data_IF_500860839052
#
_entry.id   IF_500860839052
#
_cell.length_a   1.000
_cell.length_b   1.000
_cell.length_c   1.000
_cell.angle_alpha   90.00
_cell.angle_beta   90.00
_cell.angle_gamma   90.00
#
_symmetry.space_group_name_H-M   'P 1'
#
loop_
_entity.id
_entity.type
_entity.pdbx_description
1 polymer ?
#
# COMPACT_ATOMS: atom_id res chain seq x y z
N UNK A 1 -10.29 36.88 22.75
CA UNK A 1 -9.66 36.40 24.29
C UNK A 1 -9.88 38.16 24.83
N UNK A 2 -9.48 39.16 24.92
CA UNK A 2 -9.89 40.54 25.27
C UNK A 2 -11.13 41.23 24.96
N UNK A 3 -10.97 40.95 23.61
CA UNK A 3 -12.14 41.84 22.97
C UNK A 3 -13.51 41.17 23.03
N UNK A 4 -13.88 40.00 23.12
CA UNK A 4 -15.56 39.36 23.26
C UNK A 4 -15.57 38.63 24.66
N UNK A 5 -16.25 39.11 25.25
CA UNK A 5 -17.36 38.23 26.53
C UNK A 5 -17.77 36.83 26.11
N UNK A 6 -18.17 36.65 24.84
CA UNK A 6 -19.07 35.63 24.59
C UNK A 6 -18.47 34.60 23.97
N UNK A 7 -17.17 34.92 22.99
CA UNK A 7 -16.51 34.27 22.26
C UNK A 7 -14.91 34.01 22.43
N UNK A 8 -14.26 33.12 22.49
CA UNK A 8 -12.84 32.94 22.96
C UNK A 8 -12.55 31.98 21.99
N UNK A 9 -11.20 32.24 21.59
CA UNK A 9 -10.45 31.07 21.29
C UNK A 9 -8.82 30.56 21.90
N UNK A 10 -9.06 29.70 21.52
CA UNK A 10 -7.57 28.39 21.64
C UNK A 10 -6.68 28.21 21.29
N UNK A 11 -5.77 28.23 21.20
CA UNK A 11 -4.19 26.85 20.91
C UNK A 11 -3.77 26.21 21.75
N UNK A 12 -3.54 25.47 20.55
CA UNK A 12 -2.83 23.51 21.16
C UNK A 12 -1.98 23.01 20.38
N UNK A 13 -1.18 22.76 21.03
CA UNK A 13 0.03 21.65 20.13
C UNK A 13 0.17 20.51 20.97
N UNK A 14 0.00 19.43 20.30
CA UNK A 14 -0.13 17.73 20.60
C UNK A 14 1.32 17.20 19.63
N UNK A 15 2.24 16.75 20.62
CA UNK A 15 2.64 15.84 19.56
C UNK A 15 1.95 14.26 19.59
N UNK A 16 2.76 13.71 18.60
CA UNK A 16 2.16 12.02 18.61
C UNK A 16 3.58 11.43 17.73
N UNK A 17 3.33 9.74 18.46
CA UNK A 17 4.59 8.90 18.46
C UNK A 17 3.58 8.10 18.24
N UNK A 18 3.16 6.80 16.64
CA UNK A 18 3.01 5.87 16.07
C UNK A 18 3.92 4.65 15.63
N UNK A 19 3.63 3.92 16.18
CA UNK A 19 5.00 2.71 15.89
C UNK A 19 4.20 1.70 14.34
N UNK A 20 4.73 1.40 13.65
CA UNK A 20 4.41 0.63 12.28
C UNK A 20 4.72 -0.49 12.12
N UNK A 21 3.69 -1.34 12.59
CA UNK A 21 3.93 -3.32 12.24
C UNK A 21 2.87 -3.59 12.91
N UNK A 22 2.10 -4.54 12.65
CA UNK A 22 1.55 -5.64 13.11
C UNK A 22 2.13 -6.12 14.30
N UNK A 23 1.95 -5.97 15.58
CA UNK A 23 2.48 -6.72 16.80
C UNK A 23 2.28 -7.80 16.92
N UNK A 24 1.55 -9.07 16.18
CA UNK A 24 2.25 -10.16 16.13
C UNK A 24 2.75 -10.08 14.60
N UNK A 25 4.54 -10.54 15.07
CA UNK A 25 5.05 -10.93 14.08
C UNK A 25 5.42 -11.47 12.87
N UNK A 26 3.98 -12.45 12.63
CA UNK A 26 4.14 -13.23 11.76
C UNK A 26 2.92 -12.63 10.65
N UNK A 27 2.06 -11.61 11.06
CA UNK A 27 1.41 -10.79 9.86
C UNK A 27 1.86 -9.72 9.06
N UNK A 28 3.17 -9.53 9.45
CA UNK A 28 4.43 -8.90 8.98
C UNK A 28 5.22 -9.56 7.58
N UNK A 29 3.96 -9.87 6.95
CA UNK A 29 4.17 -10.52 6.01
C UNK A 29 3.27 -10.10 4.36
N UNK A 30 4.29 -10.50 3.61
CA UNK A 30 2.66 -9.88 2.06
C UNK A 30 3.28 -10.79 1.05
N UNK A 31 2.66 -10.93 -0.16
CA UNK A 31 2.95 -11.69 -1.65
C UNK A 31 2.16 -10.81 -2.45
N UNK A 32 3.00 -11.35 -3.49
CA UNK A 32 2.76 -10.45 -4.91
C UNK A 32 2.77 -11.50 -6.15
N UNK A 33 1.74 -11.05 -7.26
CA UNK A 33 1.93 -12.25 -8.36
C UNK A 33 2.40 -11.36 -9.64
N UNK A 34 3.45 -10.82 -10.55
CA UNK A 34 3.19 -10.25 -11.56
C UNK A 34 3.64 -11.09 -12.63
N UNK A 35 2.48 -11.04 -13.49
CA UNK A 35 2.52 -11.62 -15.22
C UNK A 35 3.51 -10.67 -15.57
N UNK A 36 3.85 -11.06 -17.10
CA UNK A 36 4.55 -9.87 -17.91
C UNK A 36 4.05 -11.20 -19.34
N UNK A 37 3.28 -10.18 -20.19
CA UNK A 37 3.28 -10.70 -21.15
C UNK A 37 3.43 -10.13 -22.37
N UNK A 38 3.26 -11.03 -23.43
CA UNK A 38 4.55 -10.84 -24.86
C UNK A 38 3.90 -9.61 -25.62
N UNK A 39 3.33 -9.07 -25.29
CA UNK A 39 3.02 -7.48 -25.91
C UNK A 39 3.20 -6.51 -25.22
N UNK A 40 3.96 -7.15 -24.16
CA UNK A 40 4.75 -6.25 -22.97
C UNK A 40 3.72 -5.72 -21.51
N UNK A 41 2.61 -6.09 -21.56
CA UNK A 41 1.88 -5.51 -21.09
C UNK A 41 1.72 -6.01 -19.52
N UNK A 42 2.17 -5.59 -18.31
CA UNK A 42 2.32 -6.13 -16.59
C UNK A 42 1.00 -6.45 -16.22
N UNK A 43 0.75 -7.51 -15.54
CA UNK A 43 -0.52 -7.67 -14.29
C UNK A 43 0.05 -7.78 -13.28
N UNK A 44 -0.36 -7.00 -12.63
CA UNK A 44 0.01 -7.38 -10.90
C UNK A 44 -1.56 -7.73 -10.11
N UNK A 45 -1.03 -8.31 -9.02
CA UNK A 45 -1.74 -9.41 -7.96
C UNK A 45 -1.09 -8.65 -6.49
N UNK A 46 -1.47 -8.45 -5.62
CA UNK A 46 -0.91 -8.33 -4.42
C UNK A 46 -1.92 -8.54 -3.41
N UNK A 47 -1.47 -8.99 -2.36
CA UNK A 47 -2.40 -9.07 -0.99
C UNK A 47 -3.67 -8.23 -0.37
N UNK A 48 -3.09 -6.62 -0.32
CA UNK A 48 -3.30 -6.01 -0.05
C UNK A 48 -4.59 -5.40 -0.40
N UNK A 49 -5.78 -5.03 0.09
CA UNK A 49 -6.99 -4.36 0.04
C UNK A 49 -6.85 -2.84 -0.40
N UNK A 50 -7.42 -2.29 -1.51
CA UNK A 50 -8.47 -1.20 -1.97
C UNK A 50 -9.39 -0.48 -1.05
N UNK A 51 -9.37 0.57 -0.16
CA UNK A 51 -10.44 1.30 0.84
C UNK A 51 -10.61 2.41 0.53
N UNK A 52 -9.70 3.13 -0.07
CA UNK A 52 -9.72 4.62 -0.74
C UNK A 52 -8.33 5.40 -0.20
N UNK A 53 -7.63 4.46 0.35
CA UNK A 53 -6.22 4.43 0.56
C UNK A 53 -4.94 4.96 -0.48
N UNK A 54 -5.27 4.41 -1.58
CA UNK A 54 -4.79 4.41 -2.87
C UNK A 54 -3.70 3.80 -3.17
N UNK A 55 -3.58 2.14 -2.15
CA UNK A 55 -2.37 1.46 -2.19
C UNK A 55 -2.53 0.32 -3.50
N UNK A 56 -3.77 0.24 -4.52
CA UNK A 56 -3.40 -0.23 -5.86
C UNK A 56 -2.38 0.56 -6.78
N UNK A 57 -2.99 1.84 -6.85
CA UNK A 57 -1.71 2.71 -7.29
C UNK A 57 -0.31 2.92 -6.81
N UNK A 58 -0.29 2.74 -5.10
CA UNK A 58 1.05 2.95 -5.08
C UNK A 58 2.29 1.73 -5.78
N UNK A 59 1.71 0.24 -5.34
CA UNK A 59 2.35 -1.25 -5.50
C UNK A 59 2.46 -0.90 -6.95
N UNK A 60 1.35 -0.59 -7.77
CA UNK A 60 1.33 -0.49 -9.21
C UNK A 60 2.49 0.77 -9.81
N UNK A 61 2.97 1.70 -9.23
CA UNK A 61 4.26 2.51 -9.51
C UNK A 61 5.39 2.01 -8.57
N UNK A 62 5.36 1.13 -8.00
CA UNK A 62 7.14 0.15 -7.54
C UNK A 62 7.27 -0.31 -8.16
N UNK A 63 6.10 -1.44 -9.13
CA UNK A 63 5.93 -1.92 -10.26
C UNK A 63 6.62 -1.74 -11.52
N UNK A 64 6.40 -0.26 -11.78
CA UNK A 64 6.53 0.77 -12.99
C UNK A 64 7.90 0.60 -12.59
N UNK A 65 8.07 1.35 -11.57
CA UNK A 65 9.53 2.30 -11.30
C UNK A 65 10.71 1.04 -11.68
N UNK A 66 10.33 -0.22 -11.32
CA UNK A 66 11.26 -1.65 -10.86
C UNK A 66 11.61 -1.81 -12.18
N UNK A 67 10.59 -1.60 -13.15
CA UNK A 67 10.63 -2.44 -14.78
C UNK A 67 11.25 -0.90 -15.75
N UNK A 68 11.18 0.28 -15.04
CA UNK A 68 11.38 1.38 -15.85
C UNK A 68 10.35 1.46 -17.22
N UNK A 69 9.10 1.45 -16.94
CA UNK A 69 8.14 1.53 -18.11
C UNK A 69 7.22 2.38 -16.87
N UNK A 70 6.19 2.79 -17.80
CA UNK A 70 5.41 3.91 -18.02
C UNK A 70 3.69 3.26 -17.14
N UNK A 71 3.12 3.53 -15.89
CA UNK A 71 2.06 2.97 -15.04
C UNK A 71 1.07 2.73 -15.74
N UNK A 72 1.07 3.07 -16.84
CA UNK A 72 -0.55 2.71 -17.53
C UNK A 72 0.14 1.17 -18.11
N UNK A 73 1.36 0.93 -18.39
CA UNK A 73 1.34 -0.46 -18.62
C UNK A 73 1.38 -1.17 -17.73
N UNK A 74 1.34 -1.11 -16.54
CA UNK A 74 0.76 -2.21 -15.35
C UNK A 74 -0.57 -2.06 -15.07
N UNK A 75 -1.53 -3.18 -15.26
CA UNK A 75 -2.67 -3.64 -15.01
C UNK A 75 -2.37 -4.02 -13.43
N UNK A 76 -3.17 -3.26 -12.43
CA UNK A 76 -4.00 -4.03 -10.99
C UNK A 76 -4.88 -4.40 -11.40
N UNK A 77 -5.51 -5.86 -10.91
CA UNK A 77 -6.20 -6.01 -10.69
C UNK A 77 -7.28 -6.33 -9.33
N UNK A 78 -8.34 -6.49 -8.69
CA UNK A 78 -9.06 -7.12 -7.30
C UNK A 78 -8.13 -8.02 -6.61
N UNK A 79 -7.82 -7.81 -5.71
CA UNK A 79 -7.55 -9.03 -4.64
C UNK A 79 -8.29 -9.90 -4.79
N UNK A 80 -7.53 -11.14 -5.09
CA UNK A 80 -8.00 -12.69 -4.77
C UNK A 80 -7.21 -13.60 -4.41
N UNK A 81 -7.51 -14.34 -3.17
CA UNK A 81 -7.24 -15.45 -2.51
C UNK A 81 -6.24 -16.75 -4.02
N UNK A 82 -7.48 -16.76 -4.48
CA UNK A 82 -7.10 -17.53 -6.10
C UNK A 82 -5.24 -17.45 -6.66
N UNK A 83 -5.05 -16.07 -6.47
CA UNK A 83 -3.90 -15.50 -7.09
C UNK A 83 -2.61 -14.90 -5.81
N UNK A 84 -3.22 -14.59 -4.63
CA UNK A 84 -2.35 -14.48 -3.55
C UNK A 84 -2.62 -15.12 -2.58
N UNK A 85 -1.91 -16.54 -1.84
CA UNK A 85 -2.93 -16.85 -0.87
C UNK A 85 -2.49 -16.59 0.67
N UNK A 86 -3.00 -17.16 2.06
CA UNK A 86 -2.63 -16.52 2.70
C UNK A 86 -1.94 -15.01 3.36
N UNK A 87 -2.50 -14.13 3.33
CA UNK A 87 -2.46 -12.58 3.06
C UNK A 87 -2.62 -12.13 4.43
N UNK A 88 -2.02 -11.33 4.98
CA UNK A 88 -2.41 -10.25 6.31
C UNK A 88 -3.60 -9.57 6.18
N UNK A 89 -4.19 -9.41 6.87
CA UNK A 89 -5.32 -8.24 6.78
C UNK A 89 -4.20 -6.83 6.45
N UNK A 90 -5.39 -6.01 5.36
CA UNK A 90 -4.96 -4.51 5.02
C UNK A 90 -5.04 -3.77 6.35
N UNK A 91 -4.06 -3.62 6.99
CA UNK A 91 -4.44 -3.07 9.10
C UNK A 91 -3.09 -2.43 9.37
N UNK A 92 -2.59 -1.94 10.28
CA UNK A 92 -1.42 -1.61 11.11
C UNK A 92 -0.83 -0.50 10.50
N UNK A 93 -0.59 -0.19 9.54
CA UNK A 93 -0.41 1.37 8.63
C UNK A 93 0.56 0.70 7.56
N UNK A 94 0.80 -0.65 7.63
CA UNK A 94 2.08 -1.17 6.35
C UNK A 94 2.08 -1.52 5.29
N UNK A 95 0.54 -1.55 4.85
CA UNK A 95 -0.31 -2.02 3.53
C UNK A 95 0.62 -1.81 2.44
N UNK A 96 1.26 -0.43 2.28
CA UNK A 96 2.32 -0.11 1.29
C UNK A 96 3.57 -0.63 1.21
N UNK A 97 4.36 -0.46 2.59
CA UNK A 97 5.47 -1.15 3.16
C UNK A 97 5.48 -2.54 2.50
N UNK A 98 4.74 -3.65 3.01
CA UNK A 98 5.07 -5.02 3.16
C UNK A 98 4.89 -5.16 1.59
N UNK A 99 3.13 -5.29 0.57
CA UNK A 99 2.85 -5.26 -0.63
C UNK A 99 3.73 -4.50 -1.40
N UNK A 100 4.56 -3.30 -1.23
CA UNK A 100 5.34 -3.01 -2.37
C UNK A 100 6.23 -3.35 -2.19
N UNK A 101 6.95 -3.87 -1.29
CA UNK A 101 8.35 -4.86 -1.22
C UNK A 101 8.04 -6.13 -1.60
N UNK A 102 6.74 -6.83 -1.44
CA UNK A 102 6.65 -8.35 -1.83
C UNK A 102 6.29 -8.20 -3.74
N UNK A 103 6.36 -7.31 -4.59
CA UNK A 103 5.39 -6.51 -5.44
C UNK A 103 7.12 -6.70 -6.34
N UNK A 104 7.96 -5.39 -5.68
CA UNK A 104 9.36 -5.21 -6.12
C UNK A 104 10.00 -6.72 -6.08
N UNK A 105 9.99 -7.23 -5.18
CA UNK A 105 10.76 -8.51 -5.14
C UNK A 105 10.08 -9.23 -6.40
N UNK A 106 8.80 -9.34 -6.31
CA UNK A 106 8.18 -10.54 -7.63
C UNK A 106 9.03 -9.95 -9.19
N UNK A 107 8.87 -8.43 -9.08
CA UNK A 107 9.36 -7.65 -10.43
C UNK A 107 10.90 -8.04 -10.78
N UNK A 108 12.22 -8.03 -10.06
CA UNK A 108 13.48 -8.84 -9.55
C UNK A 108 13.40 -10.05 -9.96
N UNK A 109 12.83 -11.16 -10.05
CA UNK A 109 13.06 -12.49 -10.09
C UNK A 109 13.39 -12.26 -11.73
#
# INVERSE_FOLDING_TARGET
NNNSRFIKRGLALTPVKFGISFTATHYNQAGALVHVYTDGSVHLNHGGTEMGQGLYLKVAQVVAEEFQIDLDQVKITATTTGKVPNTSATAASSGSDLNGMAAQNAARQ
#
